data_IF_014986202762
#
_entry.id   IF_014986202762
#
_cell.length_a   1.000
_cell.length_b   1.000
_cell.length_c   1.000
_cell.angle_alpha   90.00
_cell.angle_beta   90.00
_cell.angle_gamma   90.00
#
_symmetry.space_group_name_H-M   'P 1'
#
loop_
_entity.id
_entity.type
_entity.pdbx_description
1 polymer ?
#
# COMPACT_ATOMS: atom_id res chain seq x y z
N UNK A 1 35.19 -3.11 -20.33
CA UNK A 1 34.12 -4.04 -21.19
C UNK A 1 33.43 -4.96 -19.94
N UNK A 2 32.37 -4.60 -19.23
CA UNK A 2 32.05 -5.87 -18.38
C UNK A 2 31.64 -7.42 -18.82
N UNK A 3 32.17 -7.97 -17.75
CA UNK A 3 32.02 -9.67 -18.13
C UNK A 3 30.51 -10.10 -17.73
N UNK A 4 29.64 -9.70 -18.77
CA UNK A 4 28.60 -10.19 -18.81
C UNK A 4 27.87 -10.62 -20.32
N UNK A 5 27.39 -12.16 -20.32
CA UNK A 5 27.35 -12.45 -21.69
C UNK A 5 25.51 -12.16 -22.04
N UNK A 6 25.28 -11.69 -23.29
CA UNK A 6 23.89 -11.23 -23.71
C UNK A 6 23.84 -12.77 -24.39
N UNK A 7 22.32 -12.92 -24.16
CA UNK A 7 21.76 -14.46 -24.21
C UNK A 7 19.96 -14.11 -25.06
N UNK A 8 19.47 -15.13 -25.44
CA UNK A 8 18.49 -15.25 -25.83
C UNK A 8 17.14 -14.90 -24.39
N UNK A 9 17.65 -15.22 -23.72
CA UNK A 9 16.17 -15.42 -22.63
C UNK A 9 17.29 -15.57 -21.51
N UNK A 10 17.22 -14.55 -20.22
CA UNK A 10 17.50 -14.66 -18.95
C UNK A 10 16.64 -15.25 -17.86
N UNK A 11 17.70 -15.71 -16.76
CA UNK A 11 17.11 -16.14 -15.54
C UNK A 11 17.12 -15.17 -14.36
N UNK A 12 16.49 -15.75 -13.13
CA UNK A 12 16.92 -14.80 -12.01
C UNK A 12 18.35 -14.76 -11.31
N UNK A 13 19.27 -16.06 -11.78
CA UNK A 13 20.52 -15.77 -11.87
C UNK A 13 21.01 -14.82 -12.43
N UNK A 14 20.77 -14.99 -13.51
CA UNK A 14 21.46 -13.81 -14.77
C UNK A 14 20.81 -12.44 -14.13
N UNK A 15 19.80 -12.17 -13.46
CA UNK A 15 19.15 -10.68 -12.86
C UNK A 15 20.31 -10.17 -12.12
N UNK A 16 20.49 -11.36 -11.09
CA UNK A 16 21.10 -10.99 -9.92
C UNK A 16 22.73 -10.48 -10.22
N UNK A 17 23.38 -11.49 -11.22
CA UNK A 17 24.66 -11.36 -11.72
C UNK A 17 25.17 -10.17 -12.28
N UNK A 18 23.45 -9.35 -13.52
CA UNK A 18 23.85 -8.69 -13.92
C UNK A 18 23.79 -6.94 -12.79
N UNK A 19 22.41 -7.41 -11.61
CA UNK A 19 22.85 -5.86 -10.68
C UNK A 19 23.91 -6.39 -10.47
N UNK A 20 25.24 -7.34 -9.90
CA UNK A 20 26.35 -7.00 -9.51
C UNK A 20 27.39 -6.29 -10.39
N UNK A 21 27.22 -6.69 -11.60
CA UNK A 21 28.24 -6.27 -12.89
C UNK A 21 28.04 -4.79 -12.92
N UNK A 22 26.67 -4.19 -12.70
CA UNK A 22 26.17 -2.73 -12.98
C UNK A 22 27.11 -2.08 -11.43
N UNK A 23 26.63 -2.79 -10.67
CA UNK A 23 27.36 -1.88 -9.40
C UNK A 23 28.69 -2.11 -9.18
N UNK A 24 29.51 -3.06 -9.34
CA UNK A 24 30.62 -2.76 -8.99
C UNK A 24 31.80 -2.46 -10.16
N UNK A 25 32.73 -2.37 -9.32
CA UNK A 25 33.56 -1.46 -10.24
C UNK A 25 34.38 -1.60 -11.56
N UNK A 26 33.87 -0.40 -12.36
CA UNK A 26 33.90 -0.61 -13.95
C UNK A 26 32.79 -0.73 -14.48
N UNK A 27 31.74 -0.90 -13.66
CA UNK A 27 30.52 -0.97 -13.94
C UNK A 27 29.60 -0.06 -14.43
N UNK A 28 28.43 0.74 -14.18
CA UNK A 28 27.58 1.83 -14.00
C UNK A 28 27.74 2.73 -13.11
N UNK A 29 28.34 3.84 -13.30
CA UNK A 29 28.40 5.02 -11.80
C UNK A 29 27.35 5.48 -11.49
N UNK A 30 26.19 5.44 -12.07
CA UNK A 30 24.88 5.75 -11.35
C UNK A 30 24.20 4.56 -10.72
N UNK A 31 24.63 3.26 -10.93
CA UNK A 31 23.96 2.20 -10.38
C UNK A 31 25.17 2.01 -8.89
N UNK A 32 26.60 2.18 -9.38
CA UNK A 32 27.13 1.65 -7.83
C UNK A 32 27.64 2.81 -7.02
N UNK A 33 26.73 4.15 -7.40
CA UNK A 33 26.57 5.46 -6.19
C UNK A 33 25.15 5.04 -5.35
N UNK A 34 24.50 4.45 -5.99
CA UNK A 34 23.19 4.59 -5.11
C UNK A 34 23.43 3.82 -3.55
N UNK A 35 22.25 4.34 -2.78
CA UNK A 35 21.91 4.13 -1.66
C UNK A 35 21.30 3.85 -1.30
N UNK A 36 19.98 3.30 -0.22
CA UNK A 36 18.79 2.96 0.27
C UNK A 36 17.87 4.16 0.24
N UNK A 37 18.62 4.91 0.90
CA UNK A 37 18.17 6.41 0.67
C UNK A 37 17.60 7.09 -0.43
N UNK A 38 18.37 7.06 -2.22
CA UNK A 38 18.46 7.36 -3.12
C UNK A 38 17.25 6.44 -4.14
N UNK A 39 17.16 5.56 -3.89
CA UNK A 39 16.37 4.01 -4.43
C UNK A 39 14.90 4.02 -3.74
N UNK A 40 14.99 4.54 -2.22
CA UNK A 40 14.02 4.29 -1.60
C UNK A 40 12.31 4.68 -2.39
N UNK A 41 12.30 5.95 -3.44
CA UNK A 41 11.27 6.45 -3.82
C UNK A 41 11.14 5.25 -4.68
N UNK A 42 11.70 4.96 -5.72
CA UNK A 42 11.95 3.85 -7.02
C UNK A 42 10.85 2.83 -6.19
N UNK A 43 11.89 1.93 -5.06
CA UNK A 43 10.69 1.01 -4.36
C UNK A 43 9.54 1.38 -4.54
N UNK A 44 8.58 2.31 -3.88
CA UNK A 44 7.58 2.70 -3.17
C UNK A 44 7.20 2.60 -4.71
N UNK A 45 7.60 3.28 -6.60
CA UNK A 45 7.36 3.65 -7.63
C UNK A 45 7.01 2.50 -8.18
N UNK A 46 7.67 1.19 -8.53
CA UNK A 46 7.54 0.48 -8.90
C UNK A 46 6.57 -0.85 -8.01
N UNK A 47 6.44 -0.67 -6.99
CA UNK A 47 5.23 -1.43 -6.03
C UNK A 47 3.85 -0.78 -6.14
N UNK A 48 3.30 0.48 -6.49
CA UNK A 48 2.11 1.11 -6.54
C UNK A 48 2.02 0.54 -8.68
N UNK A 49 3.39 0.68 -9.11
CA UNK A 49 2.69 0.29 -10.54
C UNK A 49 2.49 -1.06 -10.97
N UNK A 50 3.23 -2.08 -9.93
CA UNK A 50 2.70 -3.50 -9.75
C UNK A 50 1.18 -3.36 -9.86
N UNK A 51 1.14 -2.78 -8.53
CA UNK A 51 -0.59 -2.42 -8.20
C UNK A 51 -1.48 -2.32 -9.46
N UNK A 52 -1.22 -1.11 -10.05
CA UNK A 52 -1.71 -1.14 -11.07
C UNK A 52 -2.27 -1.80 -12.42
N UNK A 53 -0.88 -2.41 -12.57
CA UNK A 53 -1.26 -3.55 -13.51
C UNK A 53 -2.11 -4.85 -12.44
N UNK A 54 -2.17 -4.85 -10.97
CA UNK A 54 -3.24 -5.71 -10.92
C UNK A 54 -4.59 -5.06 -10.97
N UNK A 55 -4.45 -4.04 -11.05
CA UNK A 55 -6.11 -3.39 -11.01
C UNK A 55 -6.10 -3.63 -12.38
N UNK A 56 -5.86 -3.63 -13.03
CA UNK A 56 -5.96 -3.47 -14.94
C UNK A 56 -5.76 -5.03 -15.25
N UNK A 57 -5.91 -5.71 -14.21
CA UNK A 57 -5.53 -7.19 -14.93
C UNK A 57 -4.95 -7.07 -16.22
N UNK A 58 -4.02 -6.37 -15.84
CA UNK A 58 -3.41 -6.81 -17.19
C UNK A 58 -1.22 -7.49 -17.57
N UNK A 59 -1.80 -8.71 -17.46
CA UNK A 59 -0.27 -9.41 -17.57
C UNK A 59 0.95 -8.81 -18.11
N UNK A 60 1.13 -7.91 -19.51
CA UNK A 60 2.01 -6.90 -19.92
C UNK A 60 3.05 -6.22 -18.74
N UNK A 61 1.51 -5.76 -18.01
CA UNK A 61 2.19 -4.25 -16.98
C UNK A 61 2.70 -5.19 -15.65
N UNK A 62 1.85 -5.82 -15.41
CA UNK A 62 2.30 -7.21 -14.17
C UNK A 62 3.86 -7.28 -14.63
N UNK A 63 4.10 -8.19 -15.04
CA UNK A 63 5.31 -8.92 -15.70
C UNK A 63 6.36 -7.94 -15.50
N UNK A 64 6.46 -6.62 -16.41
CA UNK A 64 7.11 -5.16 -16.40
C UNK A 64 7.53 -4.80 -15.03
N UNK A 65 6.51 -4.71 -14.22
CA UNK A 65 6.65 -3.82 -12.92
C UNK A 65 7.06 -4.71 -11.73
N UNK A 66 6.41 -6.30 -11.98
CA UNK A 66 7.24 -7.17 -10.88
C UNK A 66 8.60 -7.36 -11.14
N UNK A 67 8.58 -7.49 -11.92
CA UNK A 67 10.52 -7.49 -12.58
C UNK A 67 11.50 -6.10 -12.14
N UNK A 68 10.68 -4.90 -12.32
CA UNK A 68 11.03 -3.51 -11.37
C UNK A 68 11.22 -3.64 -9.94
N UNK A 69 10.20 -4.24 -9.13
CA UNK A 69 9.93 -4.06 -7.70
C UNK A 69 11.27 -5.60 -7.35
N UNK A 70 11.50 -6.30 -8.58
CA UNK A 70 12.34 -7.41 -7.96
C UNK A 70 14.25 -6.54 -8.08
N UNK A 71 14.24 -5.94 -8.77
CA UNK A 71 15.26 -5.43 -9.53
C UNK A 71 15.76 -4.52 -8.03
N UNK A 72 14.37 -3.74 -7.62
CA UNK A 72 14.78 -3.14 -6.14
C UNK A 72 15.16 -3.38 -4.98
N UNK A 73 14.74 -4.87 -4.84
CA UNK A 73 15.05 -6.00 -3.83
C UNK A 73 16.59 -6.21 -3.98
N UNK A 74 16.91 -6.77 -5.38
CA UNK A 74 18.12 -7.06 -5.59
C UNK A 74 19.54 -5.79 -5.48
N UNK A 75 19.11 -5.02 -5.89
CA UNK A 75 19.60 -3.60 -5.50
C UNK A 75 19.73 -3.28 -3.80
N UNK A 76 18.99 -3.39 -3.45
CA UNK A 76 18.86 -3.23 -1.39
C UNK A 76 20.02 -4.24 -0.59
N UNK A 77 19.40 -5.94 -1.52
CA UNK A 77 20.06 -6.78 -1.11
C UNK A 77 21.66 -6.55 -1.19
N UNK A 78 22.23 -5.90 -2.67
CA UNK A 78 23.62 -6.16 -3.05
C UNK A 78 24.27 -4.76 -2.63
N UNK A 79 23.92 -3.76 -1.93
CA UNK A 79 23.95 -2.71 -1.39
C UNK A 79 24.82 -3.44 0.45
N UNK A 80 23.59 -3.95 0.40
CA UNK A 80 24.22 -4.57 1.78
C UNK A 80 25.22 -5.37 2.10
N UNK A 81 25.17 -6.34 0.73
CA UNK A 81 26.68 -7.54 0.36
C UNK A 81 27.99 -6.39 0.44
N UNK A 82 27.99 -5.76 -0.22
CA UNK A 82 29.20 -4.34 -0.23
C UNK A 82 29.73 -4.27 1.12
N UNK A 83 28.58 -3.96 2.03
CA UNK A 83 28.90 -3.14 3.10
C UNK A 83 28.87 -4.71 4.24
N UNK A 84 29.02 -5.68 3.76
CA UNK A 84 29.46 -6.80 4.58
C UNK A 84 28.38 -7.29 5.77
N UNK A 85 27.30 -6.73 5.70
CA UNK A 85 26.15 -7.18 6.78
C UNK A 85 25.04 -7.68 6.80
N UNK A 86 24.84 -8.46 5.22
CA UNK A 86 23.70 -9.33 4.69
C UNK A 86 23.89 -9.62 3.02
N UNK A 87 23.12 -10.78 2.58
CA UNK A 87 23.20 -11.09 0.99
C UNK A 87 21.62 -11.29 1.20
N UNK A 88 21.44 -11.60 -0.39
CA UNK A 88 20.48 -11.92 -1.17
C UNK A 88 20.11 -13.31 -0.49
N UNK A 89 20.81 -14.05 -0.07
CA UNK A 89 20.71 -15.29 0.66
C UNK A 89 20.37 -15.26 1.75
N UNK A 90 20.75 -14.72 2.60
CA UNK A 90 19.88 -14.26 4.13
C UNK A 90 18.74 -13.82 3.83
N UNK A 91 18.08 -12.89 2.62
CA UNK A 91 17.02 -11.88 2.81
C UNK A 91 16.34 -13.37 2.20
N UNK A 92 16.35 -14.37 1.85
CA UNK A 92 15.74 -15.34 0.89
C UNK A 92 15.81 -16.53 2.57
N UNK A 93 16.80 -16.58 2.79
CA UNK A 93 16.65 -18.03 4.43
C UNK A 93 15.86 -17.10 4.64
N UNK A 94 15.95 -15.81 5.15
CA UNK A 94 14.77 -15.31 6.58
C UNK A 94 13.75 -15.30 6.04
N UNK A 95 13.18 -15.09 4.82
CA UNK A 95 11.55 -15.41 4.80
C UNK A 95 11.13 -16.74 4.76
N UNK A 96 12.44 -17.32 4.30
CA UNK A 96 11.66 -19.04 3.97
C UNK A 96 11.76 -19.62 5.36
N UNK A 97 12.75 -19.49 6.25
CA UNK A 97 11.86 -19.96 7.90
C UNK A 97 10.82 -19.39 8.22
N UNK A 98 10.64 -17.52 8.01
CA UNK A 98 9.94 -16.93 8.97
C UNK A 98 8.01 -17.55 8.14
N UNK A 99 8.00 -18.09 6.47
CA UNK A 99 6.31 -19.31 6.09
C UNK A 99 7.03 -20.35 6.96
N UNK A 100 8.05 -20.79 7.30
CA UNK A 100 7.82 -22.40 7.69
C UNK A 100 7.68 -22.62 9.13
N UNK A 101 7.60 -21.31 9.89
CA UNK A 101 7.63 -21.21 11.13
C UNK A 101 6.25 -20.41 11.48
N UNK A 102 5.72 -19.85 10.36
CA UNK A 102 4.21 -19.73 10.61
C UNK A 102 2.85 -20.53 10.04
N UNK A 103 3.20 -21.53 9.14
CA UNK A 103 2.75 -22.69 8.70
C UNK A 103 2.85 -24.18 9.11
N UNK A 104 2.81 -24.31 10.69
CA UNK A 104 3.11 -24.92 11.62
C UNK A 104 2.15 -26.78 10.68
N UNK A 105 1.42 -26.37 10.90
CA UNK A 105 0.25 -27.39 10.26
C UNK A 105 1.08 -27.96 9.10
N UNK A 106 2.06 -27.54 7.85
CA UNK A 106 2.18 -27.74 6.56
C UNK A 106 3.48 -28.49 6.81
N UNK A 107 4.30 -28.15 7.98
CA UNK A 107 5.81 -28.02 8.07
C UNK A 107 6.09 -28.06 9.63
N UNK A 108 5.21 -28.42 10.36
CA UNK A 108 5.95 -28.96 12.27
C UNK A 108 4.23 -30.10 12.51
N UNK A 109 4.00 -30.07 13.77
CA UNK A 109 3.08 -30.05 14.49
C UNK A 109 1.76 -29.88 14.42
N UNK A 110 0.39 -30.49 14.36
CA UNK A 110 -0.66 -30.16 14.35
C UNK A 110 -0.88 -29.21 15.58
N UNK A 111 -0.43 -28.65 16.41
CA UNK A 111 -0.97 -28.12 17.77
C UNK A 111 -0.38 -26.74 17.40
N UNK A 112 -0.96 -25.43 16.72
CA UNK A 112 -0.40 -24.68 16.71
C UNK A 112 -1.20 -23.24 16.39
N UNK A 113 -1.11 -22.69 17.10
CA UNK A 113 -2.22 -21.37 16.95
C UNK A 113 -2.26 -20.36 15.48
N UNK A 114 -3.31 -19.55 15.76
CA UNK A 114 -3.08 -18.60 14.28
C UNK A 114 -1.80 -18.23 13.91
N UNK A 115 -2.44 -17.34 12.54
CA UNK A 115 -1.02 -17.02 12.19
C UNK A 115 -0.65 -15.77 12.62
N UNK A 116 -1.54 -14.83 13.01
CA UNK A 116 -1.46 -13.92 14.23
C UNK A 116 -0.60 -14.23 15.54
N UNK A 117 -0.91 -15.26 15.94
CA UNK A 117 -0.23 -15.73 17.29
C UNK A 117 1.26 -15.89 16.51
N UNK A 118 1.54 -16.88 15.83
CA UNK A 118 2.75 -17.38 15.28
C UNK A 118 3.52 -15.93 15.21
N UNK A 119 2.87 -14.91 14.29
CA UNK A 119 3.70 -13.45 13.81
C UNK A 119 4.32 -13.13 15.46
N UNK A 120 3.02 -12.94 16.58
CA UNK A 120 3.64 -12.19 17.63
C UNK A 120 4.46 -13.11 18.37
N UNK A 121 4.91 -14.41 18.41
CA UNK A 121 5.70 -15.21 19.00
C UNK A 121 7.48 -14.84 18.25
N UNK A 122 7.32 -14.97 16.95
CA UNK A 122 8.13 -15.06 16.26
C UNK A 122 9.14 -13.23 16.34
N UNK A 123 8.09 -12.27 16.72
CA UNK A 123 8.75 -10.62 16.97
C UNK A 123 8.82 -10.72 18.37
N UNK A 124 8.44 -11.71 19.53
CA UNK A 124 8.72 -11.46 21.17
C UNK A 124 7.74 -10.43 21.23
N UNK A 125 6.35 -10.30 20.75
CA UNK A 125 5.38 -8.93 21.19
C UNK A 125 5.08 -10.13 22.53
N UNK A 126 4.94 -9.15 23.57
CA UNK A 126 4.51 -9.42 24.71
C UNK A 126 3.54 -8.91 25.56
N UNK A 127 3.28 -7.60 24.98
CA UNK A 127 1.77 -6.78 25.00
C UNK A 127 0.81 -6.30 23.72
N UNK A 128 -0.16 -5.85 24.03
CA UNK A 128 -0.77 -5.22 22.82
C UNK A 128 -0.14 -4.22 22.35
N UNK A 129 0.58 -3.16 23.26
CA UNK A 129 1.83 -2.23 22.75
C UNK A 129 2.31 -2.03 22.28
N UNK A 130 3.39 -2.90 22.61
CA UNK A 130 4.45 -4.20 21.31
C UNK A 130 3.62 -4.45 20.32
N UNK A 131 2.74 -5.15 20.25
CA UNK A 131 2.02 -5.24 18.90
C UNK A 131 1.22 -3.57 17.93
N UNK A 132 0.95 -2.78 18.79
CA UNK A 132 0.71 -1.95 17.75
C UNK A 132 2.15 -0.99 17.71
N UNK A 133 2.94 -0.87 18.22
CA UNK A 133 4.49 -0.62 17.90
C UNK A 133 4.44 -1.02 16.40
N UNK A 134 4.75 -2.23 16.36
CA UNK A 134 4.91 -2.93 15.21
C UNK A 134 4.62 -2.45 13.92
N UNK A 135 3.85 -1.54 13.79
CA UNK A 135 2.75 -1.21 13.04
C UNK A 135 3.70 0.18 12.09
N UNK A 136 4.22 -0.15 10.99
CA UNK A 136 5.53 0.50 10.25
C UNK A 136 4.60 2.14 10.05
N UNK A 137 5.46 2.71 10.19
CA UNK A 137 5.12 4.48 10.68
C UNK A 137 5.54 4.66 9.11
N UNK A 138 6.40 3.86 8.18
CA UNK A 138 6.00 4.51 7.21
C UNK A 138 4.72 3.85 5.97
N UNK A 139 3.77 3.31 6.19
CA UNK A 139 2.97 2.89 5.68
C UNK A 139 1.55 3.95 5.25
N UNK A 140 0.89 4.31 4.04
CA UNK A 140 -0.20 4.90 3.87
C UNK A 140 -1.16 4.79 5.14
N UNK A 141 -1.01 6.46 5.54
CA UNK A 141 -2.40 7.30 6.65
C UNK A 141 -3.51 6.25 6.67
N UNK A 142 -4.49 6.00 5.79
CA UNK A 142 -5.21 4.79 6.11
C UNK A 142 -4.93 3.60 6.48
N UNK A 143 -4.00 3.45 5.31
CA UNK A 143 -3.45 1.69 5.84
C UNK A 143 -2.83 1.38 7.19
N UNK A 144 -2.30 2.67 7.50
CA UNK A 144 -1.74 2.63 9.22
C UNK A 144 -2.43 3.00 10.26
N UNK A 145 -3.72 3.39 9.81
CA UNK A 145 -4.64 3.83 10.96
C UNK A 145 -5.59 2.55 11.03
N UNK A 146 -5.88 1.92 9.58
CA UNK A 146 -6.77 0.27 9.81
C UNK A 146 -5.71 -0.41 10.48
N UNK A 147 -4.75 -0.67 10.30
CA UNK A 147 -4.08 -1.88 10.76
C UNK A 147 -3.63 -1.75 12.35
N UNK A 148 -3.72 -0.07 12.87
CA UNK A 148 -3.73 -0.06 14.09
C UNK A 148 -4.83 -0.55 14.97
N UNK A 149 -6.09 0.10 14.12
CA UNK A 149 -7.41 -0.76 14.69
C UNK A 149 -7.58 -2.04 14.30
N UNK A 150 -7.27 -2.97 13.49
CA UNK A 150 -7.38 -4.29 13.75
C UNK A 150 -6.51 -5.01 15.07
N UNK A 151 -5.57 -4.13 14.75
CA UNK A 151 -4.45 -4.95 15.96
C UNK A 151 -5.45 -4.38 17.10
N UNK A 152 -5.73 -3.39 17.61
CA UNK A 152 -6.13 -3.18 18.93
C UNK A 152 -7.23 -3.56 19.27
N UNK A 153 -8.28 -4.27 18.10
CA UNK A 153 -9.99 -4.79 18.19
C UNK A 153 -9.17 -6.83 18.40
N UNK A 154 -8.17 -7.33 18.26
CA UNK A 154 -7.25 -7.98 18.44
C UNK A 154 -6.53 -8.61 19.73
N UNK A 155 -6.52 -7.29 20.30
CA UNK A 155 -5.97 -7.07 21.86
C UNK A 155 -7.10 -7.00 22.77
N UNK A 156 -8.62 -6.95 22.60
CA UNK A 156 -9.58 -6.92 23.26
C UNK A 156 -10.68 -5.81 23.47
N UNK A 157 -9.94 -4.95 22.43
CA UNK A 157 -10.66 -3.28 22.08
C UNK A 157 -11.73 -3.87 21.43
N UNK A 158 -13.11 -4.43 21.47
CA UNK A 158 -13.90 -4.90 20.91
C UNK A 158 -14.36 -4.01 19.48
N UNK A 159 -14.54 -4.71 18.27
CA UNK A 159 -15.06 -4.01 17.04
C UNK A 159 -16.53 -3.34 17.37
N UNK A 160 -16.88 -2.36 16.88
CA UNK A 160 -17.67 -1.52 17.18
C UNK A 160 -18.53 -1.76 15.69
N UNK A 161 -20.47 -1.86 16.16
CA UNK A 161 -21.04 -1.71 15.17
C UNK A 161 -21.16 -0.63 14.13
N UNK A 162 -21.19 -0.74 12.90
CA UNK A 162 -21.57 0.21 11.98
C UNK A 162 -22.50 1.31 12.27
N UNK A 163 -23.33 1.83 12.83
CA UNK A 163 -24.04 2.12 13.73
C UNK A 163 -23.37 2.70 14.57
N UNK A 164 -22.50 2.65 15.18
CA UNK A 164 -21.75 2.96 16.49
C UNK A 164 -20.43 3.80 15.64
N UNK A 165 -20.00 3.15 14.76
CA UNK A 165 -18.94 4.25 14.00
C UNK A 165 -19.26 5.03 13.41
N UNK A 166 -20.72 5.12 12.57
CA UNK A 166 -21.05 6.57 11.98
C UNK A 166 -21.37 7.57 13.17
N UNK A 167 -21.14 7.05 14.19
CA UNK A 167 -22.27 8.11 15.64
C UNK A 167 -20.92 8.55 15.75
N UNK A 168 -19.77 7.89 16.28
CA UNK A 168 -18.46 8.68 16.01
C UNK A 168 -17.50 9.30 15.15
N UNK A 169 -18.13 9.40 13.82
CA UNK A 169 -17.58 9.63 12.62
C UNK A 169 -18.13 11.51 12.31
N UNK A 170 -20.03 11.19 12.90
CA UNK A 170 -20.38 12.61 12.98
C UNK A 170 -19.90 13.38 14.31
N UNK A 171 -19.40 12.76 15.71
CA UNK A 171 -19.18 13.28 16.45
C UNK A 171 -17.72 13.82 16.26
N UNK A 172 -17.04 13.42 15.44
CA UNK A 172 -15.63 13.82 15.01
C UNK A 172 -15.51 14.65 14.67
N UNK A 173 -16.39 14.85 13.04
CA UNK A 173 -17.08 15.76 11.85
C UNK A 173 -17.19 17.41 12.60
N UNK A 174 -18.24 16.85 13.84
CA UNK A 174 -18.58 18.10 14.68
C UNK A 174 -17.84 19.27 15.41
N UNK A 175 -17.09 17.89 16.04
CA UNK A 175 -15.51 18.70 16.91
C UNK A 175 -14.82 19.13 15.49
N UNK A 176 -14.55 18.88 14.56
CA UNK A 176 -13.81 19.27 13.68
C UNK A 176 -14.42 20.37 12.92
N UNK A 177 -16.14 20.71 13.08
CA UNK A 177 -16.57 22.37 12.08
C UNK A 177 -16.30 23.26 13.52
N UNK A 178 -16.67 22.78 14.79
CA UNK A 178 -16.47 23.28 15.79
C UNK A 178 -14.96 24.09 16.31
N UNK A 179 -13.93 23.56 15.43
CA UNK A 179 -12.47 23.98 15.90
C UNK A 179 -12.60 25.01 14.63
N UNK A 180 -13.02 24.66 13.26
CA UNK A 180 -12.91 25.41 12.19
C UNK A 180 -13.22 27.06 12.77
N UNK A 181 -14.82 27.27 13.32
CA UNK A 181 -15.30 27.63 13.64
C UNK A 181 -14.61 28.71 14.47
N UNK A 182 -13.90 27.97 15.72
CA UNK A 182 -13.67 29.08 16.85
C UNK A 182 -12.33 29.58 16.67
N UNK A 183 -11.64 28.79 15.52
CA UNK A 183 -10.35 29.67 15.55
C UNK A 183 -8.97 28.77 16.35
N UNK A 184 -9.59 27.49 16.48
CA UNK A 184 -8.80 26.62 17.75
C UNK A 184 -7.72 26.00 16.22
N UNK A 185 -6.92 24.98 16.62
CA UNK A 185 -6.53 23.90 15.93
C UNK A 185 -6.85 23.01 15.36
N UNK A 186 -7.17 23.01 13.91
CA UNK A 186 -8.16 22.08 13.09
C UNK A 186 -7.71 21.09 13.18
N UNK A 187 -6.20 20.65 13.00
CA UNK A 187 -5.66 19.77 12.52
C UNK A 187 -5.44 18.38 13.40
N UNK A 188 -5.95 18.33 14.46
CA UNK A 188 -6.16 17.41 15.84
C UNK A 188 -7.58 16.45 15.06
N UNK A 189 -8.26 17.40 14.89
CA UNK A 189 -9.59 17.41 14.48
C UNK A 189 -9.66 17.01 13.25
N UNK A 190 -9.15 17.57 12.30
CA UNK A 190 -9.07 16.51 10.91
C UNK A 190 -8.76 15.31 10.90
N UNK A 191 -7.50 14.69 11.83
CA UNK A 191 -6.88 13.41 11.86
C UNK A 191 -7.74 12.57 13.07
N UNK A 192 -8.54 13.06 13.76
CA UNK A 192 -9.84 12.18 14.20
C UNK A 192 -10.90 12.09 13.34
N UNK A 193 -11.10 12.92 12.60
CA UNK A 193 -12.38 12.60 11.78
C UNK A 193 -11.84 11.30 10.37
N UNK A 194 -10.69 11.63 9.88
CA UNK A 194 -10.06 10.70 9.39
C UNK A 194 -10.05 9.02 9.88
N UNK A 195 -9.71 9.26 10.98
CA UNK A 195 -9.16 7.72 11.62
C UNK A 195 -10.81 7.33 12.26
N UNK A 196 -11.98 8.49 12.03
CA UNK A 196 -13.16 7.91 12.75
C UNK A 196 -13.72 6.91 11.14
N UNK A 197 -13.55 7.83 9.63
CA UNK A 197 -13.72 7.53 8.76
C UNK A 197 -12.99 5.86 8.24
N UNK A 198 -11.64 5.93 8.75
CA UNK A 198 -11.27 4.64 8.79
C UNK A 198 -12.11 3.39 9.67
N UNK A 199 -12.17 3.77 10.79
CA UNK A 199 -13.36 2.94 11.44
C UNK A 199 -14.79 2.12 10.98
N UNK A 200 -15.03 3.31 10.09
CA UNK A 200 -16.59 3.06 9.37
C UNK A 200 -16.20 2.06 8.12
N UNK A 201 -15.00 2.33 7.39
CA UNK A 201 -14.52 1.18 6.48
C UNK A 201 -14.33 0.11 6.99
N UNK A 202 -13.06 -0.14 8.24
CA UNK A 202 -12.90 -1.54 8.67
C UNK A 202 -14.75 -2.02 9.16
N UNK A 203 -15.43 -1.92 9.60
CA UNK A 203 -17.01 -1.80 10.21
C UNK A 203 -17.75 -2.47 8.78
N UNK A 204 -17.70 -2.03 7.99
CA UNK A 204 -18.03 -1.75 6.72
C UNK A 204 -17.33 -3.47 5.45
N UNK A 205 -16.38 -3.49 6.26
CA UNK A 205 -15.21 -4.46 5.52
C UNK A 205 -14.63 -3.89 4.12
N UNK A 206 -14.47 -2.75 4.03
CA UNK A 206 -13.80 -2.10 3.08
C UNK A 206 -12.76 -1.65 3.50
N UNK A 207 -11.57 -1.00 2.51
CA UNK A 207 -10.63 -1.13 2.33
C UNK A 207 -9.89 0.33 2.09
N UNK A 208 -10.04 1.23 3.16
CA UNK A 208 -9.97 3.03 3.43
C UNK A 208 -9.08 3.48 2.15
N UNK A 209 -8.11 3.32 1.87
CA UNK A 209 -7.17 3.49 0.83
C UNK A 209 -7.17 3.02 -0.62
N UNK A 210 -8.31 2.09 -0.83
CA UNK A 210 -8.73 1.41 -2.16
C UNK A 210 -9.83 2.14 -2.48
N UNK A 211 -10.93 2.66 -1.33
CA UNK A 211 -12.10 3.32 -1.43
C UNK A 211 -11.70 4.68 -1.84
N UNK A 212 -10.52 5.76 -1.05
CA UNK A 212 -10.19 6.89 -1.64
C UNK A 212 -9.81 6.60 -2.82
N UNK A 213 -8.62 6.08 -3.39
CA UNK A 213 -8.16 5.65 -4.86
C UNK A 213 -9.78 6.04 -5.54
N UNK A 214 -10.43 4.70 -5.44
CA UNK A 214 -11.43 4.78 -6.75
C UNK A 214 -12.50 6.07 -6.50
N UNK A 215 -12.29 6.82 -5.60
CA UNK A 215 -13.06 8.55 -5.09
C UNK A 215 -12.25 8.76 -6.18
N UNK A 216 -10.90 9.07 -5.68
CA UNK A 216 -10.09 9.92 -6.74
C UNK A 216 -10.46 9.65 -8.48
N UNK A 217 -10.39 8.59 -8.78
CA UNK A 217 -10.19 7.86 -10.46
C UNK A 217 -11.76 8.44 -10.49
N UNK A 218 -12.92 7.98 -9.44
CA UNK A 218 -13.98 9.34 -10.35
C UNK A 218 -14.11 10.58 -10.43
N UNK A 219 -13.34 10.87 -9.47
CA UNK A 219 -13.45 12.83 -9.53
C UNK A 219 -12.79 13.25 -11.38
N UNK A 220 -11.54 12.18 -11.44
CA UNK A 220 -10.71 12.87 -12.61
C UNK A 220 -11.36 12.55 -13.50
N UNK A 221 -12.46 11.16 -13.99
CA UNK A 221 -13.36 10.37 -15.17
C UNK A 221 -14.38 11.68 -15.35
N UNK A 222 -14.88 11.94 -14.34
CA UNK A 222 -15.97 13.53 -13.87
C UNK A 222 -15.27 14.97 -14.66
N UNK A 223 -13.61 15.14 -13.93
CA UNK A 223 -13.32 16.22 -14.24
C UNK A 223 -13.32 16.13 -16.06
N UNK A 224 -12.64 15.07 -16.67
CA UNK A 224 -12.75 14.83 -17.68
C UNK A 224 -14.05 14.77 -18.93
N UNK A 225 -15.04 14.45 -18.09
CA UNK A 225 -16.84 14.85 -18.42
C UNK A 225 -17.11 15.80 -18.72
N UNK A 226 -16.56 16.46 -17.68
CA UNK A 226 -16.76 17.93 -17.74
C UNK A 226 -16.00 18.96 -18.88
N UNK A 227 -15.13 18.67 -18.77
CA UNK A 227 -13.90 19.25 -19.75
C UNK A 227 -14.70 18.45 -21.67
N UNK A 228 -15.02 17.71 -21.50
CA UNK A 228 -15.31 16.97 -22.77
C UNK A 228 -16.59 17.88 -23.46
N UNK A 229 -17.53 18.63 -22.05
CA UNK A 229 -18.86 18.98 -22.76
C UNK A 229 -18.82 20.45 -22.46
N UNK A 230 -17.62 21.40 -22.41
CA UNK A 230 -17.35 22.50 -22.33
C UNK A 230 -16.90 23.04 -23.74
N UNK A 231 -17.88 24.03 -24.27
CA UNK A 231 -17.86 24.74 -25.57
C UNK A 231 -16.89 25.88 -25.77
N UNK A 232 -15.92 25.71 -24.85
CA UNK A 232 -14.66 26.68 -24.56
C UNK A 232 -14.01 25.80 -22.99
N UNK A 233 -12.40 26.53 -23.69
CA UNK A 233 -11.65 26.10 -22.28
C UNK A 233 -12.37 26.36 -20.83
N UNK A 234 -11.86 25.40 -19.90
CA UNK A 234 -12.41 25.80 -18.66
C UNK A 234 -11.75 27.16 -17.89
N UNK A 235 -10.67 27.19 -18.37
CA UNK A 235 -10.33 28.28 -17.93
C UNK A 235 -11.11 29.95 -18.20
N UNK A 236 -12.06 29.61 -19.41
CA UNK A 236 -12.71 30.94 -20.24
C UNK A 236 -13.85 30.74 -19.70
N UNK A 237 -14.37 29.85 -18.52
CA UNK A 237 -15.36 29.71 -18.31
C UNK A 237 -15.85 30.77 -16.74
N UNK A 238 -17.09 31.47 -16.92
CA UNK A 238 -17.40 31.46 -15.46
C UNK A 238 -17.46 30.76 -14.37
N UNK A 239 -17.46 31.20 -13.14
CA UNK A 239 -17.67 30.05 -12.03
C UNK A 239 -19.10 29.65 -11.93
N UNK A 240 -19.93 29.85 -12.44
CA UNK A 240 -21.56 29.84 -12.71
C UNK A 240 -21.52 28.46 -13.69
N UNK A 241 -20.55 28.99 -14.58
CA UNK A 241 -21.10 28.16 -15.93
C UNK A 241 -19.88 26.78 -15.79
N UNK A 242 -18.75 27.02 -14.60
CA UNK A 242 -18.23 25.27 -14.04
C UNK A 242 -19.00 24.71 -12.96
N UNK A 243 -20.23 25.44 -12.11
CA UNK A 243 -20.62 24.74 -11.52
C UNK A 243 -22.05 24.26 -12.12
N UNK A 244 -22.22 24.50 -13.12
CA UNK A 244 -23.14 24.15 -13.79
C UNK A 244 -22.70 22.52 -14.33
N UNK A 245 -21.86 22.65 -15.16
CA UNK A 245 -21.02 21.82 -16.24
C UNK A 245 -20.68 20.51 -14.99
N UNK A 246 -20.21 20.98 -14.11
CA UNK A 246 -19.71 20.36 -12.61
C UNK A 246 -21.04 19.20 -12.39
N UNK A 247 -22.06 19.71 -11.88
CA UNK A 247 -23.38 19.11 -11.51
C UNK A 247 -23.72 18.54 -12.33
N UNK A 248 -24.32 18.43 -13.84
CA UNK A 248 -24.72 18.12 -14.92
C UNK A 248 -23.64 16.69 -15.09
N UNK A 249 -22.60 16.49 -14.62
CA UNK A 249 -21.74 15.46 -15.26
C UNK A 249 -22.08 14.22 -13.81
N UNK A 250 -22.79 13.31 -14.06
CA UNK A 250 -23.09 11.96 -13.21
C UNK A 250 -22.08 11.19 -12.60
N UNK A 251 -21.63 11.43 -11.28
CA UNK A 251 -20.57 10.81 -11.16
C UNK A 251 -21.16 9.12 -11.12
N UNK A 252 -22.46 8.81 -11.14
CA UNK A 252 -22.64 7.16 -11.00
C UNK A 252 -22.57 6.27 -12.18
N UNK A 253 -22.53 7.26 -13.56
CA UNK A 253 -22.40 6.54 -14.53
C UNK A 253 -20.85 5.23 -14.68
N UNK A 254 -21.39 3.93 -14.93
CA UNK A 254 -20.28 3.18 -15.13
C UNK A 254 -19.38 3.10 -15.99
N UNK A 255 -18.70 4.58 -16.75
CA UNK A 255 -17.03 4.22 -17.44
C UNK A 255 -15.73 3.76 -16.75
N UNK A 256 -15.75 3.16 -14.83
CA UNK A 256 -14.93 2.77 -14.35
C UNK A 256 -15.58 0.85 -14.82
N UNK A 257 -14.60 0.19 -15.18
CA UNK A 257 -14.46 -1.19 -14.96
C UNK A 257 -14.44 -1.81 -13.59
N UNK A 258 -15.29 -2.35 -13.45
CA UNK A 258 -15.37 -2.85 -11.61
C UNK A 258 -13.87 -3.76 -11.54
N UNK A 259 -13.19 -3.02 -10.54
CA UNK A 259 -12.10 -3.90 -10.09
C UNK A 259 -12.34 -4.77 -9.53
N UNK A 260 -12.25 -5.88 -10.05
CA UNK A 260 -12.40 -7.14 -9.95
C UNK A 260 -13.06 -7.77 -8.76
N UNK A 261 -14.54 -8.63 -8.48
CA UNK A 261 -15.18 -8.62 -7.38
C UNK A 261 -13.60 -8.98 -6.25
N UNK A 262 -13.66 -8.12 -4.83
CA UNK A 262 -12.62 -9.10 -4.16
C UNK A 262 -13.55 -10.21 -3.72
N UNK A 263 -12.43 -11.44 -4.15
CA UNK A 263 -12.46 -12.69 -3.30
C UNK A 263 -11.90 -12.36 -2.49
N UNK A 264 -11.52 -11.74 -1.37
CA UNK A 264 -11.27 -12.11 -0.14
C UNK A 264 -11.25 -13.75 0.33
N UNK A 265 -10.63 -14.59 0.05
CA UNK A 265 -10.85 -15.63 0.53
C UNK A 265 -11.02 -15.54 2.17
N UNK A 266 -12.02 -15.60 2.51
CA UNK A 266 -12.24 -15.97 4.14
C UNK A 266 -11.37 -17.76 4.73
N UNK A 267 -9.72 -16.72 4.48
CA UNK A 267 -8.89 -18.19 5.04
C UNK A 267 -8.19 -17.82 6.62
N UNK A 268 -9.39 -17.36 7.40
CA UNK A 268 -9.10 -17.33 8.54
C UNK A 268 -9.73 -18.34 9.35
N UNK A 269 -10.69 -19.48 8.88
CA UNK A 269 -11.18 -20.49 9.96
C UNK A 269 -10.76 -21.93 8.82
N UNK A 270 -9.78 -22.02 9.85
CA UNK A 270 -9.40 -23.41 9.83
C UNK A 270 -8.51 -23.53 10.48
#
# INVERSE_FOLDING_TARGET
>A
MVDFISKDRYDFQDLVRLVQVLRAPGGCPWDGAQTHLSIRRNFLEEAYEACEGFDRDDPEIMCEELGDVLLQVLFHADIERDAGRFTLDDVCDTVCKKLIFRHPRLFGSAESGGWEEMKQLEKGQKTASDTLDSVARSLPALWRAEKLQKKAAGAGLAPESIAASLDKLDLAAARLRKAAQEGGNPDNALGETLFAAVRVAAALQEDPETSLHQACERFIARFAAMEAAAEKPLRACSPDELRTLWNTQNPNEPHLRPLHEKRYNDHEQD
#
